data_IF_858613681276
#
_entry.id   IF_858613681276
#
_cell.length_a   1.000
_cell.length_b   1.000
_cell.length_c   1.000
_cell.angle_alpha   90.00
_cell.angle_beta   90.00
_cell.angle_gamma   90.00
#
_symmetry.space_group_name_H-M   'P 1'
#
loop_
_entity.id
_entity.type
_entity.pdbx_description
1 polymer ?
#
# COMPACT_ATOMS: atom_id res chain seq x y z
N UNK A 1 2.77 -0.55 16.02
CA UNK A 1 3.78 -1.25 15.04
C UNK A 1 2.56 -1.67 13.52
N UNK A 2 3.25 -0.70 12.54
CA UNK A 2 2.09 -0.59 11.48
C UNK A 2 2.36 -1.17 10.51
N UNK A 3 1.09 -1.39 9.73
CA UNK A 3 0.96 -2.51 8.36
C UNK A 3 2.33 -1.80 7.18
N UNK A 4 2.93 -2.56 6.64
CA UNK A 4 3.95 -1.91 5.75
C UNK A 4 3.42 -2.43 4.28
N UNK A 5 2.17 -1.31 3.49
CA UNK A 5 2.83 -0.86 2.61
C UNK A 5 3.72 0.62 2.62
N UNK A 6 5.07 -0.47 2.55
CA UNK A 6 6.12 0.89 2.12
C UNK A 6 6.62 0.54 1.48
N UNK A 7 6.49 1.74 0.23
CA UNK A 7 6.30 2.12 -1.06
C UNK A 7 7.86 3.56 -0.98
N UNK A 8 8.36 3.16 -2.02
CA UNK A 8 9.21 3.87 -2.36
C UNK A 8 8.91 4.96 -3.72
N UNK A 9 8.76 6.49 -4.12
CA UNK A 9 8.76 6.97 -4.70
C UNK A 9 9.78 6.99 -5.88
N UNK A 10 9.23 6.50 -7.24
CA UNK A 10 10.48 6.51 -8.37
C UNK A 10 11.39 7.45 -8.38
N UNK A 11 12.72 7.19 -8.72
CA UNK A 11 13.75 8.66 -8.77
C UNK A 11 13.19 9.99 -9.44
N UNK A 12 13.10 11.22 -8.57
CA UNK A 12 12.64 12.38 -9.38
C UNK A 12 11.06 13.07 -8.86
N UNK A 13 10.59 11.87 -7.99
CA UNK A 13 9.36 12.85 -7.92
C UNK A 13 9.64 13.69 -6.02
N UNK A 14 8.89 15.31 -6.71
CA UNK A 14 8.84 16.04 -5.25
C UNK A 14 8.01 15.66 -4.09
N UNK A 15 8.91 15.61 -3.01
CA UNK A 15 7.93 15.42 -1.37
C UNK A 15 7.31 16.70 -1.44
N UNK A 16 6.27 16.74 -1.08
CA UNK A 16 5.82 18.01 -0.42
C UNK A 16 5.76 18.63 1.07
N UNK A 17 6.35 19.91 0.78
CA UNK A 17 6.46 20.33 2.64
C UNK A 17 5.12 20.59 3.64
N UNK A 18 3.37 20.04 2.92
CA UNK A 18 2.60 20.50 3.72
C UNK A 18 1.31 19.22 3.37
N UNK A 19 0.80 18.43 4.26
CA UNK A 19 -0.16 18.06 3.87
C UNK A 19 0.13 16.25 3.11
N UNK A 20 -0.75 15.42 2.99
CA UNK A 20 -0.32 14.34 2.06
C UNK A 20 -1.00 14.44 0.97
N UNK A 21 -0.95 14.93 0.19
CA UNK A 21 -1.42 14.94 -1.27
C UNK A 21 -0.78 13.82 -2.27
N UNK A 22 -0.96 12.56 -2.27
CA UNK A 22 -0.84 11.37 -2.75
C UNK A 22 -0.56 11.50 -4.05
N UNK A 23 -1.67 12.21 -4.54
CA UNK A 23 -1.27 12.83 -6.05
C UNK A 23 0.01 13.97 -6.48
N UNK A 24 0.45 14.51 -5.29
CA UNK A 24 1.62 15.47 -5.65
C UNK A 24 2.50 14.54 -5.05
N UNK A 25 3.15 13.47 -4.06
CA UNK A 25 3.73 12.34 -4.07
C UNK A 25 3.76 11.49 -5.18
N UNK A 26 2.87 10.93 -5.95
CA UNK A 26 3.17 10.09 -7.33
C UNK A 26 3.05 11.14 -8.30
N UNK A 27 3.30 12.51 -8.28
CA UNK A 27 2.88 12.66 -9.88
C UNK A 27 1.57 12.29 -10.33
N UNK A 28 1.52 13.02 -11.29
CA UNK A 28 0.35 13.18 -11.77
C UNK A 28 -0.04 11.72 -12.68
N UNK A 29 -0.56 10.59 -12.03
CA UNK A 29 -0.63 9.54 -13.14
C UNK A 29 -1.66 9.69 -13.88
N UNK A 30 -2.30 10.26 -14.52
CA UNK A 30 -3.18 10.16 -15.86
C UNK A 30 -3.36 8.47 -16.32
N UNK A 31 -4.39 7.73 -15.28
CA UNK A 31 -4.94 6.46 -16.21
C UNK A 31 -3.69 5.14 -15.45
N UNK A 32 -4.04 4.07 -16.17
CA UNK A 32 -3.37 3.30 -15.91
C UNK A 32 -2.13 2.91 -16.83
N UNK A 33 -1.06 2.79 -16.57
CA UNK A 33 -0.11 2.34 -17.24
C UNK A 33 0.88 0.72 -16.70
N UNK A 34 0.93 -0.15 -17.27
CA UNK A 34 1.60 -1.46 -16.85
C UNK A 34 3.15 -1.67 -16.90
N UNK A 35 3.40 -0.76 -17.84
CA UNK A 35 5.17 -0.40 -18.09
C UNK A 35 5.21 0.32 -17.17
N UNK A 36 4.73 0.98 -16.21
CA UNK A 36 5.21 2.53 -15.18
C UNK A 36 4.57 1.68 -13.94
N UNK A 37 4.86 0.78 -13.13
CA UNK A 37 3.98 1.17 -11.45
C UNK A 37 4.36 1.72 -11.01
N UNK A 38 3.55 2.52 -10.47
CA UNK A 38 4.53 3.95 -9.59
C UNK A 38 5.06 3.34 -8.19
N UNK A 39 4.17 2.51 -7.49
CA UNK A 39 5.25 2.03 -6.51
C UNK A 39 5.39 0.43 -6.11
N UNK A 40 6.65 0.44 -5.51
CA UNK A 40 7.09 -1.00 -4.97
C UNK A 40 7.04 -1.52 -3.60
N UNK A 41 6.15 -2.95 -3.63
CA UNK A 41 5.96 -3.55 -2.52
C UNK A 41 7.39 -3.81 -1.94
N UNK A 42 7.53 -4.55 -0.38
CA UNK A 42 8.61 -4.72 0.10
C UNK A 42 7.86 -5.75 1.38
N UNK A 43 8.96 -6.78 1.69
CA UNK A 43 8.16 -7.87 2.36
C UNK A 43 8.29 -7.17 3.65
N UNK A 44 8.80 -6.21 3.93
CA UNK A 44 8.46 -5.73 5.54
C UNK A 44 9.17 -3.90 5.45
N UNK A 45 9.40 -3.62 6.94
CA UNK A 45 10.09 -2.22 7.17
C UNK A 45 11.29 -2.39 7.30
N UNK A 46 12.03 -3.24 7.77
CA UNK A 46 13.22 -3.22 7.67
C UNK A 46 13.90 -3.00 6.39
N UNK A 47 15.71 -2.80 6.85
CA UNK A 47 16.56 -1.78 5.70
C UNK A 47 16.81 -2.89 4.89
N UNK A 48 16.56 -4.55 5.16
CA UNK A 48 16.98 -6.07 4.89
C UNK A 48 16.01 -6.02 4.13
N UNK A 49 14.59 -5.37 3.95
CA UNK A 49 13.52 -6.11 3.04
C UNK A 49 13.38 -6.00 1.51
N UNK A 50 12.94 -7.01 1.16
CA UNK A 50 13.65 -7.18 -0.55
C UNK A 50 11.84 -6.57 -1.04
N UNK A 51 12.29 -6.71 -2.37
CA UNK A 51 10.70 -6.39 -3.33
C UNK A 51 9.75 -7.40 -3.47
N UNK A 52 8.94 -7.83 -3.22
CA UNK A 52 7.92 -8.75 -3.08
C UNK A 52 6.65 -8.64 -4.35
N UNK A 53 6.49 -7.17 -4.87
CA UNK A 53 5.55 -6.85 -5.78
C UNK A 53 5.63 -5.41 -6.26
N UNK A 54 4.24 -4.96 -6.85
CA UNK A 54 4.43 -4.00 -7.21
C UNK A 54 2.75 -3.37 -6.82
N UNK A 55 2.18 -2.09 -6.85
CA UNK A 55 0.90 -1.39 -6.63
C UNK A 55 1.19 -0.48 -7.63
N UNK A 56 0.16 -0.62 -8.25
CA UNK A 56 -0.95 0.67 -9.41
C UNK A 56 -1.75 1.67 -8.63
N UNK A 57 -1.62 2.63 -8.29
CA UNK A 57 -2.51 3.73 -8.03
C UNK A 57 -2.96 4.68 -9.20
N UNK A 58 -4.54 4.75 -9.28
CA UNK A 58 -5.08 5.51 -10.26
C UNK A 58 -6.23 6.56 -9.31
N UNK A 59 -5.79 7.79 -10.03
CA UNK A 59 -6.47 9.19 -9.37
C UNK A 59 -8.07 9.16 -10.78
N UNK A 60 -9.23 8.47 -10.07
CA UNK A 60 -10.31 8.48 -10.75
C UNK A 60 -11.51 7.87 -10.28
N UNK A 61 -12.71 8.86 -10.61
CA UNK A 61 -13.89 8.17 -9.63
C UNK A 61 -14.59 6.65 -9.87
N UNK A 62 -14.24 6.50 -11.38
CA UNK A 62 -14.64 4.92 -11.82
C UNK A 62 -13.61 4.15 -11.63
N UNK A 63 -14.34 2.17 -11.43
CA UNK A 63 -13.31 1.39 -11.46
C UNK A 63 -12.03 1.33 -12.73
N UNK A 64 -10.92 1.51 -12.99
CA UNK A 64 -9.92 1.44 -14.06
C UNK A 64 -10.16 0.22 -14.71
N UNK A 65 -10.31 0.63 -16.35
CA UNK A 65 -9.93 -0.93 -17.05
C UNK A 65 -8.22 -1.36 -16.98
N UNK A 66 -7.93 -1.82 -16.07
CA UNK A 66 -6.95 -2.55 -15.75
C UNK A 66 -5.85 -3.50 -16.61
N UNK A 67 -5.55 -4.59 -16.25
CA UNK A 67 -5.05 -5.76 -16.76
C UNK A 67 -5.87 -6.73 -17.70
N UNK A 68 -4.93 -7.40 -19.02
CA UNK A 68 -6.29 -7.87 -19.51
C UNK A 68 -6.93 -9.15 -18.98
N UNK A 69 -8.30 -9.10 -19.18
CA UNK A 69 -8.82 -10.18 -18.39
C UNK A 69 -9.46 -9.34 -17.20
N UNK A 70 -10.36 -10.37 -16.64
CA UNK A 70 -11.38 -9.85 -15.10
C UNK A 70 -10.54 -10.15 -13.66
N UNK A 71 -8.91 -10.12 -13.76
CA UNK A 71 -8.24 -11.00 -12.40
C UNK A 71 -7.94 -9.58 -11.94
N UNK A 72 -7.54 -8.94 -12.49
CA UNK A 72 -7.20 -7.46 -11.82
C UNK A 72 -8.28 -6.84 -11.06
N UNK A 73 -8.03 -7.36 -9.76
CA UNK A 73 -8.98 -6.82 -8.66
C UNK A 73 -8.80 -5.72 -7.90
N UNK A 74 -8.94 -3.80 -8.99
CA UNK A 74 -8.92 -2.65 -8.58
C UNK A 74 -10.30 -2.93 -6.52
N UNK A 75 -9.33 -1.85 -6.37
CA UNK A 75 -10.02 -2.01 -4.82
C UNK A 75 -9.71 -0.19 -3.96
N UNK A 76 -10.51 0.09 -3.24
CA UNK A 76 -10.47 1.28 -2.30
C UNK A 76 -10.14 0.89 -0.58
N UNK A 77 -10.12 1.90 -0.06
CA UNK A 77 -9.60 2.12 1.22
C UNK A 77 -10.16 3.05 1.71
N UNK A 78 -10.77 2.78 3.32
CA UNK A 78 -11.80 4.11 3.51
C UNK A 78 -11.05 4.36 5.07
N UNK A 79 -10.57 5.18 5.77
CA UNK A 79 -10.36 5.82 6.62
C UNK A 79 -8.54 4.90 6.76
N UNK A 80 -7.93 5.54 5.72
CA UNK A 80 -6.18 5.43 6.42
C UNK A 80 -5.43 6.26 6.56
N UNK A 81 -4.39 6.26 8.00
CA UNK A 81 -3.56 6.93 8.11
C UNK A 81 -1.94 6.88 7.73
N UNK A 82 -1.54 7.60 6.58
CA UNK A 82 -0.16 8.06 6.35
C UNK A 82 0.79 8.92 6.76
N UNK A 83 1.88 8.39 6.34
CA UNK A 83 3.17 9.22 6.53
C UNK A 83 3.77 9.59 5.54
N UNK A 84 4.48 10.43 4.92
CA UNK A 84 5.50 10.67 4.01
C UNK A 84 7.00 11.11 4.52
N UNK A 85 7.87 10.04 4.47
CA UNK A 85 9.27 9.75 4.67
C UNK A 85 9.78 10.80 3.98
N UNK A 86 11.27 11.13 4.51
CA UNK A 86 12.16 11.96 3.89
C UNK A 86 12.46 11.38 2.74
N UNK A 87 12.74 10.44 2.29
CA UNK A 87 13.01 9.43 1.13
C UNK A 87 11.90 9.60 0.24
N UNK A 88 10.63 10.05 0.49
CA UNK A 88 9.32 10.16 0.08
C UNK A 88 8.76 9.22 0.16
N UNK A 89 9.41 7.80 0.92
CA UNK A 89 8.23 6.89 1.18
C UNK A 89 7.11 6.86 1.55
N UNK A 90 6.01 6.16 1.33
CA UNK A 90 4.73 6.27 2.06
C UNK A 90 4.61 4.94 2.75
N UNK A 91 4.15 5.57 4.09
CA UNK A 91 4.09 4.62 5.33
C UNK A 91 2.68 4.72 6.05
N UNK A 92 1.98 3.44 6.31
CA UNK A 92 0.59 3.83 7.04
C UNK A 92 0.78 3.37 8.51
N UNK A 93 0.04 4.05 9.21
CA UNK A 93 0.43 4.66 10.38
C UNK A 93 -0.45 3.76 11.41
N UNK A 94 -1.74 3.54 10.92
CA UNK A 94 -2.93 2.75 11.68
C UNK A 94 -2.95 1.50 11.22
N UNK A 95 -3.98 0.96 11.37
CA UNK A 95 -4.50 -0.53 10.75
C UNK A 95 -5.47 0.08 10.18
N UNK A 96 -5.68 -0.65 8.61
CA UNK A 96 -7.09 -0.22 7.68
C UNK A 96 -8.32 -0.85 8.13
N UNK A 97 -7.97 -1.84 8.67
CA UNK A 97 -9.18 -2.64 9.05
C UNK A 97 -10.31 -1.86 9.52
N UNK A 98 -9.68 -0.55 9.99
CA UNK A 98 -10.57 -0.55 11.55
C UNK A 98 -11.28 0.67 10.91
N UNK A 99 -11.81 1.65 10.04
CA UNK A 99 -11.82 2.12 9.39
C UNK A 99 -11.34 4.04 10.50
N UNK A 100 -10.17 3.95 9.88
CA UNK A 100 -9.47 4.97 11.30
C UNK A 100 -9.96 6.60 11.16
N UNK A 101 -10.26 6.86 11.91
CA UNK A 101 -10.85 8.38 12.46
C UNK A 101 -9.47 9.31 11.98
N UNK A 102 -10.09 10.68 11.54
CA UNK A 102 -9.24 12.15 11.25
C UNK A 102 -8.50 12.14 12.84
N UNK A 103 -9.15 12.16 13.92
CA UNK A 103 -8.84 12.20 15.65
C UNK A 103 -7.53 10.91 15.69
N UNK A 104 -8.08 10.12 15.45
CA UNK A 104 -6.83 8.60 15.51
C UNK A 104 -5.58 9.04 14.83
N UNK A 105 -6.13 9.43 13.70
CA UNK A 105 -4.55 9.66 12.47
C UNK A 105 -3.93 10.63 13.40
N UNK A 106 -4.32 11.71 13.75
CA UNK A 106 -3.63 13.63 14.30
C UNK A 106 -3.12 12.78 15.25
N UNK A 107 -3.46 12.09 16.28
CA UNK A 107 -2.67 11.25 17.58
C UNK A 107 -1.75 10.83 16.83
N UNK A 108 -1.55 10.37 16.09
CA UNK A 108 0.18 9.69 15.62
C UNK A 108 0.49 10.42 14.78
N UNK A 109 0.19 11.85 14.68
CA UNK A 109 0.83 12.43 13.82
C UNK A 109 0.68 11.91 12.23
N UNK A 110 0.02 11.26 11.88
CA UNK A 110 -0.20 10.85 10.89
C UNK A 110 -1.08 12.24 9.40
N UNK A 111 -1.31 11.33 8.57
CA UNK A 111 -2.22 12.46 7.66
C UNK A 111 -3.73 11.44 7.76
N UNK A 112 -4.70 12.10 7.61
CA UNK A 112 -6.06 10.72 7.37
C UNK A 112 -6.29 11.25 6.09
N UNK A 113 -6.37 10.12 5.24
CA UNK A 113 -7.10 9.41 3.86
C UNK A 113 -8.82 9.36 4.13
N UNK A 114 -9.92 9.93 3.91
CA UNK A 114 -11.15 9.62 3.84
C UNK A 114 -11.48 8.12 2.94
N UNK A 115 -10.91 8.13 1.77
CA UNK A 115 -10.97 7.49 0.85
C UNK A 115 -9.58 7.01 0.00
N UNK A 116 -8.63 6.03 -0.18
CA UNK A 116 -7.92 6.08 -1.54
C UNK A 116 -8.70 6.07 -2.60
N UNK A 117 -7.05 6.35 -3.83
CA UNK A 117 -7.54 6.37 -5.29
C UNK A 117 -7.73 4.70 -4.77
N UNK A 118 -7.70 4.67 -6.31
CA UNK A 118 -8.26 3.16 -6.77
C UNK A 118 -6.96 2.42 -6.75
N UNK A 119 -6.66 1.11 -6.31
CA UNK A 119 -5.04 0.70 -5.85
C UNK A 119 -5.86 -0.84 -6.70
N UNK A 120 -4.34 -1.74 -7.13
CA UNK A 120 -4.08 -3.07 -7.50
C UNK A 120 -3.03 -3.55 -6.79
N UNK A 121 -3.21 -5.03 -6.12
CA UNK A 121 -1.65 -5.11 -5.76
C UNK A 121 -1.08 -6.08 -6.73
N UNK A 122 0.06 -6.62 -7.43
CA UNK A 122 0.35 -7.27 -8.41
C UNK A 122 1.69 -8.31 -7.68
N UNK A 123 1.37 -9.10 -7.40
CA UNK A 123 2.27 -10.18 -6.27
C UNK A 123 3.24 -10.98 -7.84
N UNK A 124 4.23 -10.51 -8.15
CA UNK A 124 5.24 -10.97 -9.32
C UNK A 124 6.83 -11.32 -9.47
N UNK A 125 6.86 -11.25 -7.68
CA UNK A 125 8.22 -11.22 -7.35
C UNK A 125 8.66 -13.07 -7.39
N UNK A 126 9.45 -13.06 -8.22
CA UNK A 126 9.99 -14.78 -7.61
C UNK A 126 9.97 -15.32 -6.38
N UNK A 127 9.24 -15.99 -5.96
CA UNK A 127 9.18 -16.86 -4.41
C UNK A 127 8.82 -16.01 -3.61
N UNK A 128 7.62 -15.04 -4.20
CA UNK A 128 6.46 -14.38 -3.56
C UNK A 128 5.65 -14.22 -3.84
N UNK A 129 4.98 -15.37 -4.80
CA UNK A 129 4.10 -15.54 -5.46
C UNK A 129 3.00 -15.68 -4.65
N UNK A 130 1.45 -14.65 -4.20
CA UNK A 130 1.03 -14.91 -3.47
C UNK A 130 -0.41 -16.13 -4.11
N UNK A 131 -0.31 -17.25 -2.85
CA UNK A 131 -0.98 -18.19 -3.17
C UNK A 131 -2.35 -18.15 -3.65
N UNK A 132 -3.43 -16.67 -3.23
CA UNK A 132 -4.61 -16.46 -4.03
C UNK A 132 -4.84 -15.42 -5.04
N UNK A 133 -3.71 -15.34 -5.39
CA UNK A 133 -3.56 -15.19 -6.56
C UNK A 133 -2.84 -13.87 -7.36
N UNK A 134 -2.18 -13.90 -8.37
CA UNK A 134 -1.03 -12.68 -8.83
C UNK A 134 -1.95 -10.87 -8.19
N UNK A 135 -3.33 -10.82 -8.46
CA UNK A 135 -3.66 -9.95 -8.27
C UNK A 135 -4.76 -9.65 -6.73
N UNK A 136 -4.11 -10.98 -5.81
CA UNK A 136 -5.34 -10.88 -4.69
C UNK A 136 -4.84 -9.61 -3.66
N UNK A 137 -5.53 -8.88 -2.68
CA UNK A 137 -5.93 -7.83 -2.38
C UNK A 137 -4.76 -8.05 -1.75
N UNK A 138 -4.39 -9.19 -0.28
CA UNK A 138 -3.22 -9.66 0.47
C UNK A 138 -2.33 -10.44 -0.35
N UNK A 139 -1.41 -10.61 0.38
CA UNK A 139 -0.31 -12.28 0.21
C UNK A 139 -0.33 -12.68 1.44
N UNK A 140 -0.29 -13.94 1.45
CA UNK A 140 -0.28 -14.44 2.28
C UNK A 140 1.39 -15.14 3.40
N UNK A 141 1.94 -14.68 1.93
CA UNK A 141 3.28 -14.84 2.61
C UNK A 141 4.15 -14.02 3.57
N UNK A 142 3.25 -12.78 3.36
CA UNK A 142 3.23 -11.10 3.97
C UNK A 142 2.95 -11.56 5.16
N UNK A 143 3.72 -11.85 6.64
CA UNK A 143 2.98 -12.37 8.02
C UNK A 143 3.36 -11.12 9.11
N UNK A 144 2.84 -11.07 10.31
CA UNK A 144 2.93 -9.72 11.49
C UNK A 144 4.80 -10.93 12.31
N UNK A 145 5.56 -9.43 12.20
CA UNK A 145 7.07 -9.67 13.39
C UNK A 145 7.35 -10.68 14.05
N UNK A 146 6.05 -11.73 14.71
CA UNK A 146 6.17 -12.05 16.32
C UNK A 146 6.62 -13.56 15.20
N UNK A 147 6.35 -13.81 13.89
CA UNK A 147 6.47 -15.03 13.86
C UNK A 147 4.59 -16.20 13.93
N UNK A 148 4.21 -15.06 14.43
CA UNK A 148 2.70 -15.87 14.66
C UNK A 148 1.64 -15.70 13.58
N UNK A 149 1.66 -17.07 13.08
CA UNK A 149 0.35 -17.19 12.67
C UNK A 149 -0.94 -17.06 12.74
N UNK A 150 -1.14 -15.81 12.92
CA UNK A 150 -3.24 -15.54 13.86
C UNK A 150 -3.63 -15.84 12.30
N UNK A 151 -5.10 -15.65 12.62
CA UNK A 151 -6.15 -15.80 11.92
C UNK A 151 -5.96 -14.43 10.98
N UNK A 152 -6.37 -14.45 9.53
CA UNK A 152 -6.15 -12.92 8.16
C UNK A 152 -6.43 -12.00 8.81
N UNK A 153 -7.96 -12.32 9.54
CA UNK A 153 -8.93 -10.77 10.66
C UNK A 153 -7.56 -10.62 11.56
N UNK A 154 -7.01 -11.07 12.53
CA UNK A 154 -6.65 -10.67 13.47
C UNK A 154 -4.93 -9.85 13.59
N UNK A 155 -4.82 -10.55 12.27
CA UNK A 155 -3.14 -9.91 11.88
C UNK A 155 -3.61 -8.83 11.03
N UNK A 156 -4.96 -8.70 10.10
CA UNK A 156 -5.38 -7.19 9.70
C UNK A 156 -5.60 -6.43 10.82
N UNK A 157 -6.25 -6.78 11.73
CA UNK A 157 -6.80 -5.89 12.94
C UNK A 157 -5.24 -5.30 13.48
N UNK A 158 -4.20 -5.68 13.74
CA UNK A 158 -3.15 -5.46 13.93
C UNK A 158 -2.34 -4.56 12.71
N UNK A 159 -2.68 -4.07 11.42
CA UNK A 159 -2.08 -3.89 10.99
C UNK A 159 -0.77 -4.52 10.20
N UNK A 160 -0.96 -5.69 10.09
CA UNK A 160 0.39 -6.32 9.84
C UNK A 160 -0.02 -6.90 7.70
N UNK A 161 1.10 -6.92 6.86
CA UNK A 161 1.29 -7.14 5.96
C UNK A 161 2.19 -7.49 5.33
N UNK A 162 3.77 -8.09 6.26
CA UNK A 162 5.30 -8.33 6.14
C UNK A 162 5.72 -8.68 7.22
N UNK A 163 6.49 -9.69 7.17
CA UNK A 163 7.35 -10.26 8.19
C UNK A 163 9.02 -10.45 8.39
N UNK A 164 9.68 -9.86 8.72
CA UNK A 164 10.90 -10.46 9.09
C UNK A 164 12.13 -9.98 7.91
#
# INVERSE_FOLDING_TARGET
GNGAHHTMPVEGVPIPEKGFDLQAIMGNVAGFDPANPPIILYSGTEDTAVPVGVMYVVFQDEEPEGFAGPNDIWHRHTGVCAVVGADGGVDVLLPIASDTTKEQCDEVGGNHMPVTPWMVHVWTAPGWESTDGVFSHENPLLVCRDETTGDVATDFARGCQGLA
#
